data_IF_144432020681
#
_entry.id   IF_144432020681
#
_cell.length_a   1.000
_cell.length_b   1.000
_cell.length_c   1.000
_cell.angle_alpha   90.00
_cell.angle_beta   90.00
_cell.angle_gamma   90.00
#
_symmetry.space_group_name_H-M   'P 1'
#
loop_
_entity.id
_entity.type
_entity.pdbx_description
1 polymer ?
#
# COMPACT_ATOMS: atom_id res chain seq x y z
N UNK A 1 -13.72 -17.86 -0.42
CA UNK A 1 -12.39 -18.24 -0.61
C UNK A 1 -11.40 -18.20 0.97
N UNK A 2 -10.85 -19.42 1.56
CA UNK A 2 -9.86 -19.83 2.53
C UNK A 2 -10.09 -18.99 3.44
N UNK A 3 -10.82 -19.34 4.89
CA UNK A 3 -10.31 -19.05 6.07
C UNK A 3 -8.53 -19.52 6.63
N UNK A 4 -7.93 -18.83 5.88
CA UNK A 4 -6.36 -19.06 6.15
C UNK A 4 -6.36 -18.56 7.79
N UNK A 5 -5.80 -19.21 8.67
CA UNK A 5 -5.35 -19.16 9.99
C UNK A 5 -3.97 -18.80 9.80
N UNK A 6 -3.63 -17.52 10.42
CA UNK A 6 -1.82 -17.46 10.56
C UNK A 6 -1.57 -17.24 11.81
N UNK A 7 -0.11 -17.62 12.01
CA UNK A 7 0.24 -17.20 13.39
C UNK A 7 0.67 -16.05 13.56
N UNK A 8 0.91 -15.61 14.85
CA UNK A 8 1.60 -14.03 14.61
C UNK A 8 2.84 -13.86 14.17
N UNK A 9 3.79 -14.83 13.55
CA UNK A 9 4.84 -14.59 13.30
C UNK A 9 4.61 -14.87 11.47
N UNK A 10 3.87 -15.11 10.95
CA UNK A 10 3.39 -14.98 10.00
C UNK A 10 2.98 -13.96 9.26
N UNK A 11 2.16 -13.26 10.74
CA UNK A 11 1.22 -11.96 10.56
C UNK A 11 2.46 -11.04 10.37
N UNK A 12 3.61 -10.89 11.46
CA UNK A 12 4.68 -9.96 11.49
C UNK A 12 4.96 -9.94 10.22
N UNK A 13 5.51 -11.17 9.54
CA UNK A 13 6.23 -11.22 8.17
C UNK A 13 5.32 -10.78 7.36
N UNK A 14 4.28 -10.81 7.39
CA UNK A 14 3.44 -9.85 6.30
C UNK A 14 3.15 -8.83 6.25
N UNK A 15 3.08 -7.87 7.87
CA UNK A 15 2.97 -6.62 7.90
C UNK A 15 4.17 -6.02 8.17
N UNK A 16 5.27 -6.17 8.18
CA UNK A 16 7.01 -5.96 7.88
C UNK A 16 7.03 -5.47 9.93
N UNK A 17 6.20 -6.20 10.45
CA UNK A 17 6.57 -5.36 11.85
C UNK A 17 7.46 -6.73 12.71
N UNK A 18 7.60 -5.80 13.95
CA UNK A 18 7.92 -7.44 15.02
C UNK A 18 6.81 -8.05 15.57
N UNK A 19 7.20 -9.25 15.26
CA UNK A 19 5.97 -10.84 16.09
C UNK A 19 5.62 -10.19 17.52
N UNK A 20 6.28 -9.39 18.56
CA UNK A 20 5.93 -8.42 19.75
C UNK A 20 4.83 -7.54 19.40
N UNK A 21 4.89 -6.63 18.34
CA UNK A 21 3.89 -5.58 17.90
C UNK A 21 2.54 -6.43 18.01
N UNK A 22 2.60 -7.42 17.02
CA UNK A 22 1.53 -8.47 16.58
C UNK A 22 1.00 -8.68 18.06
N UNK A 23 1.49 -9.47 18.82
CA UNK A 23 1.21 -9.75 19.78
C UNK A 23 0.59 -8.41 20.40
N UNK A 24 0.88 -7.56 20.68
CA UNK A 24 0.39 -6.29 21.82
C UNK A 24 -0.83 -5.99 21.03
N UNK A 25 -0.67 -6.03 19.84
CA UNK A 25 -1.95 -5.77 18.95
C UNK A 25 -2.88 -6.33 19.65
N UNK A 26 -2.58 -8.11 19.63
CA UNK A 26 -3.75 -8.51 20.22
C UNK A 26 -4.50 -8.61 21.60
N UNK A 27 -3.24 -7.82 22.82
CA UNK A 27 -3.57 -7.68 23.61
C UNK A 27 -4.48 -6.49 23.67
N UNK A 28 -4.08 -5.38 23.44
CA UNK A 28 -4.95 -4.05 23.00
C UNK A 28 -6.20 -4.14 22.57
N UNK A 29 -6.72 -5.69 21.92
CA UNK A 29 -7.56 -5.94 21.15
C UNK A 29 -7.90 -5.30 19.88
N UNK A 30 -7.04 -4.52 19.43
CA UNK A 30 -6.75 -4.07 17.93
C UNK A 30 -6.79 -5.11 16.49
N UNK A 31 -5.80 -6.78 17.20
CA UNK A 31 -6.12 -7.44 16.18
C UNK A 31 -7.10 -8.50 16.75
N UNK A 32 -8.38 -9.23 15.97
CA UNK A 32 -9.04 -10.09 16.28
C UNK A 32 -8.19 -11.42 16.09
N UNK A 33 -7.71 -12.13 16.95
CA UNK A 33 -7.12 -13.49 17.60
C UNK A 33 -8.42 -14.08 18.25
N UNK A 34 -7.82 -15.87 17.67
CA UNK A 34 -8.52 -16.82 18.37
C UNK A 34 -7.45 -17.85 18.73
N UNK A 35 -7.19 -18.70 20.21
CA UNK A 35 -6.66 -19.26 20.70
C UNK A 35 -6.40 -20.74 20.61
N UNK A 36 -5.66 -20.85 19.86
CA UNK A 36 -5.57 -22.49 19.56
C UNK A 36 -4.54 -23.47 20.33
N UNK A 37 -4.84 -23.98 21.81
CA UNK A 37 -3.69 -24.22 22.74
C UNK A 37 -3.05 -22.78 23.41
N UNK A 38 -1.78 -22.40 23.49
CA UNK A 38 -1.23 -21.91 23.99
C UNK A 38 -1.01 -20.87 23.07
N UNK A 39 -1.28 -20.63 21.49
CA UNK A 39 -1.07 -20.21 20.42
C UNK A 39 -2.11 -19.36 19.67
N UNK A 40 -1.79 -17.71 19.73
CA UNK A 40 -2.50 -16.91 18.74
C UNK A 40 -2.59 -17.18 17.54
N UNK A 41 -4.11 -17.20 17.00
CA UNK A 41 -4.24 -17.49 15.36
C UNK A 41 -5.25 -15.83 15.00
N UNK A 42 -4.60 -15.59 13.83
CA UNK A 42 -5.21 -14.56 13.22
C UNK A 42 -5.59 -14.85 12.09
N UNK A 43 -7.49 -14.46 11.55
CA UNK A 43 -7.59 -14.65 10.21
C UNK A 43 -7.27 -14.01 9.48
N UNK A 44 -6.44 -14.00 8.39
CA UNK A 44 -5.84 -13.41 6.96
C UNK A 44 -7.01 -12.37 6.49
N UNK A 45 -8.63 -12.32 7.01
CA UNK A 45 -9.32 -11.22 6.43
C UNK A 45 -9.55 -10.23 7.46
N UNK A 46 -9.00 -10.46 8.80
CA UNK A 46 -8.75 -9.52 9.90
C UNK A 46 -7.66 -8.60 9.73
N UNK A 47 -6.66 -9.23 8.92
CA UNK A 47 -5.59 -8.17 8.44
C UNK A 47 -5.70 -7.13 7.55
N UNK A 48 -6.94 -6.79 6.73
CA UNK A 48 -7.29 -5.95 5.98
C UNK A 48 -7.14 -4.59 6.52
N UNK A 49 -8.00 -4.68 7.93
CA UNK A 49 -8.47 -3.34 8.05
C UNK A 49 -7.12 -2.72 9.42
N UNK A 50 -6.36 -3.59 9.82
CA UNK A 50 -4.75 -3.44 10.40
C UNK A 50 -3.94 -2.51 9.73
N UNK A 51 -3.75 -2.35 8.58
CA UNK A 51 -2.90 -1.84 7.95
C UNK A 51 -3.12 -0.52 7.32
N UNK A 52 -4.42 -0.13 7.76
CA UNK A 52 -4.61 1.13 7.86
C UNK A 52 -4.33 2.35 9.13
N UNK A 53 -4.31 1.11 10.22
CA UNK A 53 -3.88 2.11 11.52
C UNK A 53 -2.64 1.98 11.61
N UNK A 54 -1.80 1.42 10.64
CA UNK A 54 -0.04 1.44 10.94
C UNK A 54 0.96 2.11 10.01
N UNK A 55 -0.12 3.13 8.68
CA UNK A 55 0.62 3.80 7.64
C UNK A 55 0.90 5.00 8.33
N UNK A 56 2.43 5.38 8.54
CA UNK A 56 2.85 6.59 8.75
C UNK A 56 2.11 8.00 7.94
N UNK A 57 2.84 9.28 8.59
CA UNK A 57 2.02 10.02 7.76
C UNK A 57 2.85 10.12 6.19
N UNK A 58 3.93 10.12 6.07
CA UNK A 58 4.38 9.91 4.60
C UNK A 58 3.81 8.81 3.87
N UNK A 59 3.16 7.42 4.38
CA UNK A 59 2.22 6.17 3.61
C UNK A 59 1.18 6.73 3.44
N UNK A 60 0.42 7.18 4.28
CA UNK A 60 -0.85 8.12 3.91
C UNK A 60 -0.89 9.45 3.49
N UNK A 61 0.02 10.19 3.30
CA UNK A 61 0.39 10.85 2.15
C UNK A 61 0.21 10.06 0.94
N UNK A 62 0.97 9.41 0.87
CA UNK A 62 1.49 8.82 -0.63
C UNK A 62 -0.01 8.03 -1.45
N UNK A 63 -0.37 7.56 -0.06
CA UNK A 63 -1.73 6.75 -0.69
C UNK A 63 -3.38 7.57 -0.99
N UNK A 64 -2.89 8.71 -0.56
CA UNK A 64 -3.59 10.02 -0.77
C UNK A 64 -3.74 10.52 -2.51
N UNK A 65 -2.34 10.35 -2.95
CA UNK A 65 -1.89 10.92 -3.82
C UNK A 65 -2.04 9.87 -4.61
N UNK A 66 -2.12 8.27 -4.74
CA UNK A 66 -2.37 7.07 -5.10
C UNK A 66 -3.91 6.93 -5.66
N UNK A 67 -5.03 7.39 -4.31
CA UNK A 67 -6.31 7.85 -4.82
C UNK A 67 -6.58 8.53 -6.30
N UNK A 68 -6.33 9.46 -5.97
CA UNK A 68 -5.58 10.35 -7.19
C UNK A 68 -5.78 10.37 -8.48
N UNK A 69 -4.70 9.59 -8.43
CA UNK A 69 -4.30 8.56 -9.26
C UNK A 69 -4.89 7.56 -9.96
N UNK A 70 -5.48 6.87 -9.13
CA UNK A 70 -6.52 5.96 -9.11
C UNK A 70 -8.15 6.89 -10.17
N UNK A 71 -8.16 7.66 -9.27
CA UNK A 71 -9.26 8.52 -10.64
C UNK A 71 -8.87 8.91 -11.84
N UNK A 72 -7.39 9.72 -12.12
CA UNK A 72 -7.37 9.73 -13.45
C UNK A 72 -7.10 8.11 -14.32
N UNK A 73 -6.55 7.25 -13.80
CA UNK A 73 -6.37 5.52 -14.24
C UNK A 73 -8.34 5.47 -14.79
N UNK A 74 -9.04 6.11 -13.86
CA UNK A 74 -10.72 5.17 -14.29
C UNK A 74 -11.20 6.23 -15.22
N UNK A 75 -10.82 7.44 -15.42
CA UNK A 75 -11.08 8.53 -16.70
C UNK A 75 -10.54 7.97 -17.59
N UNK A 76 -9.16 7.87 -17.56
CA UNK A 76 -8.16 7.99 -18.79
C UNK A 76 -7.05 6.62 -18.81
N UNK A 77 -7.43 5.29 -19.12
CA UNK A 77 -6.64 4.48 -18.81
C UNK A 77 -5.46 4.10 -19.53
N UNK A 78 -6.04 4.16 -21.01
CA UNK A 78 -5.00 4.09 -21.50
C UNK A 78 -3.68 4.88 -21.52
N UNK A 79 -3.67 6.56 -21.39
CA UNK A 79 -3.11 7.57 -21.09
C UNK A 79 -1.84 7.30 -19.66
N UNK A 80 -3.10 7.13 -18.70
CA UNK A 80 -2.24 6.65 -17.50
C UNK A 80 -1.07 5.37 -17.49
N UNK A 81 -1.95 4.75 -18.34
CA UNK A 81 -0.71 2.85 -18.30
C UNK A 81 0.83 3.45 -19.09
N UNK A 82 -0.30 4.02 -20.23
CA UNK A 82 0.87 4.66 -20.93
C UNK A 82 2.06 5.36 -20.86
N UNK A 83 1.77 6.41 -19.48
CA UNK A 83 2.25 7.25 -19.06
C UNK A 83 3.63 6.48 -18.13
N UNK A 84 3.14 5.47 -17.10
CA UNK A 84 3.01 4.39 -16.53
C UNK A 84 4.48 3.55 -16.96
N UNK A 85 3.97 3.38 -18.15
CA UNK A 85 4.86 2.26 -19.33
C UNK A 85 6.00 2.67 -19.76
N UNK A 86 5.99 4.28 -20.23
CA UNK A 86 7.26 5.10 -20.19
C UNK A 86 8.08 5.31 -19.14
N UNK A 87 7.98 5.95 -17.75
CA UNK A 87 7.98 5.83 -17.04
C UNK A 87 9.16 4.69 -16.58
N UNK A 88 8.85 3.64 -16.60
CA UNK A 88 9.36 2.45 -16.12
C UNK A 88 10.11 2.20 -17.42
N UNK A 89 10.32 1.91 -18.61
CA UNK A 89 11.40 2.35 -19.34
C UNK A 89 12.37 2.44 -19.54
N UNK A 90 12.13 4.31 -19.19
CA UNK A 90 13.19 5.27 -18.85
C UNK A 90 14.17 4.88 -17.78
N UNK A 91 13.38 4.63 -16.93
CA UNK A 91 14.39 4.98 -15.27
C UNK A 91 14.91 3.33 -15.65
N UNK A 92 14.58 2.31 -16.38
CA UNK A 92 15.25 1.21 -16.55
C UNK A 92 16.44 1.14 -17.30
N UNK A 93 16.86 2.21 -17.87
CA UNK A 93 17.71 2.29 -18.91
C UNK A 93 19.06 3.19 -17.86
N UNK A 94 18.64 4.35 -16.72
CA UNK A 94 18.93 4.48 -15.94
C UNK A 94 20.04 3.75 -14.63
N UNK A 95 19.25 2.83 -14.34
CA UNK A 95 19.26 2.23 -13.24
C UNK A 95 20.23 0.80 -12.94
N UNK A 96 20.70 0.31 -12.35
CA UNK A 96 21.57 -0.89 -12.82
C UNK A 96 20.82 -2.05 -12.34
N UNK A 97 21.04 -3.49 -13.75
CA UNK A 97 19.73 -4.10 -13.55
C UNK A 97 19.71 -5.07 -12.36
N UNK A 98 21.04 -5.16 -11.26
CA UNK A 98 20.51 -5.83 -10.38
C UNK A 98 20.80 -4.84 -8.99
N UNK A 99 20.44 -3.61 -9.29
CA UNK A 99 19.54 -2.96 -7.93
C UNK A 99 18.18 -3.20 -7.74
N UNK A 100 18.09 -2.60 -6.14
CA UNK A 100 16.91 -2.86 -5.79
C UNK A 100 15.81 -1.86 -6.87
N UNK A 101 15.85 -1.00 -7.19
CA UNK A 101 15.22 -0.32 -7.89
C UNK A 101 14.66 -1.52 -9.36
N UNK A 102 15.35 -2.30 -9.73
CA UNK A 102 15.20 -2.86 -10.78
C UNK A 102 14.31 -4.04 -10.52
N UNK A 103 13.99 -4.51 -9.29
CA UNK A 103 12.83 -5.27 -8.75
C UNK A 103 12.11 -4.66 -8.43
N UNK A 104 11.58 -3.48 -8.46
CA UNK A 104 10.67 -2.75 -8.20
C UNK A 104 10.24 -2.22 -9.52
N UNK A 105 10.73 -2.15 -10.23
CA UNK A 105 10.35 -2.23 -11.78
C UNK A 105 9.75 -2.88 -12.37
N UNK A 106 10.38 -4.64 -11.80
CA UNK A 106 10.30 -5.48 -12.57
C UNK A 106 8.66 -5.84 -11.35
N UNK A 107 7.96 -6.11 -10.69
CA UNK A 107 6.54 -5.74 -9.88
C UNK A 107 5.94 -4.94 -10.66
N UNK A 108 5.75 -3.75 -11.34
CA UNK A 108 5.52 -2.76 -11.65
C UNK A 108 4.73 -3.00 -13.18
N UNK A 109 5.85 -3.61 -14.16
CA UNK A 109 5.76 -4.54 -15.46
C UNK A 109 4.62 -5.63 -15.38
N UNK A 110 4.91 -6.41 -14.12
CA UNK A 110 3.61 -7.53 -13.82
C UNK A 110 2.20 -6.90 -13.63
N UNK A 111 2.47 -5.54 -12.95
CA UNK A 111 1.12 -4.77 -12.41
C UNK A 111 0.24 -4.13 -13.57
N UNK A 112 1.15 -3.26 -14.57
CA UNK A 112 0.93 -2.76 -15.72
C UNK A 112 0.49 -3.89 -17.00
N UNK A 113 0.59 -4.94 -16.71
CA UNK A 113 0.48 -6.48 -17.75
C UNK A 113 -0.66 -7.02 -17.16
N UNK A 114 -0.96 -6.61 -16.42
CA UNK A 114 -2.46 -7.19 -15.63
C UNK A 114 -3.83 -6.07 -16.19
N UNK A 115 -4.86 -6.50 -15.68
CA UNK A 115 -6.31 -5.47 -15.80
C UNK A 115 -5.87 -3.98 -15.07
N UNK A 116 -6.97 -3.04 -15.18
CA UNK A 116 -7.04 -2.16 -14.55
C UNK A 116 -7.37 -2.55 -12.90
N UNK A 117 -8.04 -3.59 -12.63
CA UNK A 117 -8.27 -3.87 -10.97
C UNK A 117 -7.24 -4.16 -10.18
N UNK A 118 -6.21 -4.82 -11.08
CA UNK A 118 -4.87 -5.08 -10.40
C UNK A 118 -4.39 -4.27 -10.07
N UNK A 119 -4.07 -2.71 -11.00
CA UNK A 119 -3.07 -1.45 -10.84
C UNK A 119 -3.87 -0.86 -9.51
N UNK A 120 -5.51 -0.73 -9.98
CA UNK A 120 -6.25 0.17 -8.86
C UNK A 120 -5.73 -0.75 -7.40
N UNK A 121 -5.79 -2.08 -7.07
CA UNK A 121 -5.65 -2.57 -5.96
C UNK A 121 -4.22 -2.49 -5.38
N UNK A 122 -3.47 -1.72 -6.37
CA UNK A 122 -1.76 -1.65 -5.60
C UNK A 122 -2.12 -0.30 -5.27
N UNK A 123 -2.62 0.47 -6.49
CA UNK A 123 -2.87 2.32 -5.64
C UNK A 123 -3.37 2.46 -4.57
N UNK A 124 -3.92 1.71 -3.92
CA UNK A 124 -4.90 1.95 -2.66
C UNK A 124 -4.76 1.22 -1.95
N UNK A 125 -3.71 0.06 -2.19
CA UNK A 125 -3.61 -1.09 -1.15
C UNK A 125 -2.70 -0.56 -0.10
N UNK A 126 -3.24 -1.22 1.07
CA UNK A 126 -2.79 -0.27 2.81
C UNK A 126 -1.49 -1.68 2.86
N UNK A 127 -1.71 -2.75 2.19
CA UNK A 127 -0.35 -3.82 2.59
C UNK A 127 0.92 -2.95 2.32
N UNK A 128 2.19 -4.01 2.84
CA UNK A 128 3.40 -3.68 2.61
C UNK A 128 3.66 -3.93 1.51
N UNK A 129 3.20 -4.53 0.51
CA UNK A 129 3.60 -5.13 -1.39
C UNK A 129 3.37 -3.35 -1.77
N UNK A 130 1.90 -3.25 -1.17
CA UNK A 130 1.06 -1.98 -2.04
C UNK A 130 2.01 -0.85 -1.77
N UNK A 131 2.71 -0.82 -0.50
CA UNK A 131 3.18 0.14 0.13
C UNK A 131 4.51 0.81 -0.24
N UNK A 132 5.49 -0.02 -0.94
CA UNK A 132 6.58 -0.41 -1.54
C UNK A 132 6.35 0.18 -2.31
N UNK A 133 5.89 -0.23 -2.78
CA UNK A 133 5.26 -0.51 -5.11
C UNK A 133 4.88 0.98 -4.84
N UNK A 134 4.11 2.04 -4.14
CA UNK A 134 3.48 3.19 -3.92
C UNK A 134 5.01 3.96 -3.80
N UNK A 135 6.22 3.74 -3.21
CA UNK A 135 7.46 4.52 -2.66
C UNK A 135 8.04 4.60 -3.93
N UNK A 136 8.07 3.44 -5.16
CA UNK A 136 8.31 3.26 -6.32
C UNK A 136 7.72 3.40 -7.36
N UNK A 137 6.49 3.99 -7.33
CA UNK A 137 5.81 4.09 -8.08
C UNK A 137 6.07 4.92 -9.40
N UNK A 138 5.76 3.96 -10.62
CA UNK A 138 5.94 4.82 -12.16
C UNK A 138 4.57 5.98 -12.21
N UNK A 139 3.55 6.37 -11.45
CA UNK A 139 3.07 6.94 -12.09
C UNK A 139 3.07 8.53 -11.69
N UNK A 140 4.97 9.43 -11.94
CA UNK A 140 4.79 10.34 -12.35
C UNK A 140 4.49 11.09 -13.19
N UNK A 141 3.88 12.24 -12.75
CA UNK A 141 3.39 12.72 -14.26
C UNK A 141 2.10 12.83 -14.43
N UNK A 142 1.61 12.02 -13.94
CA UNK A 142 0.37 11.41 -14.13
C UNK A 142 -0.68 12.66 -13.47
N UNK A 143 -0.15 13.10 -12.38
CA UNK A 143 -0.94 14.45 -11.71
C UNK A 143 -0.77 15.60 -11.99
N UNK A 144 -1.46 16.46 -12.59
CA UNK A 144 -0.83 17.77 -13.06
C UNK A 144 -0.83 18.93 -11.73
N UNK A 145 0.55 19.54 -11.65
CA UNK A 145 1.09 20.31 -10.66
C UNK A 145 -0.49 20.80 -9.47
N UNK A 146 -1.23 21.52 -10.42
CA UNK A 146 -2.55 21.91 -9.75
C UNK A 146 -3.06 20.40 -8.80
N UNK A 147 -3.29 19.94 -9.82
CA UNK A 147 -4.50 18.80 -9.03
C UNK A 147 -3.42 17.99 -7.86
N UNK A 148 -1.99 17.49 -7.98
CA UNK A 148 -0.87 17.22 -6.64
C UNK A 148 -1.35 17.96 -5.81
N UNK A 149 -0.74 19.51 -5.81
CA UNK A 149 -1.36 20.19 -5.17
C UNK A 149 -2.79 20.45 -4.24
N UNK A 150 -3.56 20.29 -4.93
CA UNK A 150 -5.36 20.81 -3.77
C UNK A 150 -5.01 18.81 -3.56
N UNK A 151 -4.83 17.62 -3.55
CA UNK A 151 -4.66 16.58 -3.09
C UNK A 151 -4.14 17.07 -1.54
N UNK A 152 -2.85 17.01 -2.07
CA UNK A 152 -2.05 17.32 -0.88
C UNK A 152 -2.23 18.18 0.55
N UNK A 153 -3.36 19.67 -0.23
CA UNK A 153 -3.84 20.50 0.57
C UNK A 153 -4.74 19.37 1.34
N UNK A 154 -5.36 18.79 0.82
CA UNK A 154 -6.87 18.12 1.49
C UNK A 154 -6.39 16.88 1.94
N UNK A 155 -5.15 16.34 2.27
CA UNK A 155 -4.71 15.51 2.80
C UNK A 155 -4.25 16.08 4.21
N UNK A 156 -3.53 16.89 3.89
CA UNK A 156 -3.17 18.15 5.51
C UNK A 156 -4.63 18.56 6.25
N UNK A 157 -5.64 18.85 5.48
CA UNK A 157 -7.00 19.26 5.51
C UNK A 157 -7.66 17.89 6.51
N UNK A 158 -7.82 16.75 6.13
CA UNK A 158 -8.43 15.81 6.23
C UNK A 158 -7.72 14.45 6.86
N UNK A 159 -6.60 14.44 6.20
CA UNK A 159 -6.16 12.80 6.36
C UNK A 159 -5.37 12.64 7.58
N UNK A 160 -5.24 13.47 8.70
CA UNK A 160 -4.84 13.10 10.15
C UNK A 160 -5.58 12.25 10.54
N UNK A 161 -5.37 11.17 11.24
CA UNK A 161 -6.24 10.32 12.42
C UNK A 161 -6.66 10.82 13.69
N UNK A 162 -7.69 11.18 13.51
CA UNK A 162 -8.40 11.75 14.96
C UNK A 162 -7.54 10.94 15.54
N UNK A 163 -6.50 11.04 16.56
CA UNK A 163 -6.41 10.75 18.31
C UNK A 163 -7.33 10.67 19.11
N UNK A 164 -7.85 9.07 19.15
CA UNK A 164 -8.84 9.06 20.30
C UNK A 164 -8.04 9.43 21.95
N UNK A 165 -8.32 10.95 22.27
CA UNK A 165 -8.02 10.85 23.56
C UNK A 165 -9.22 10.15 24.19
N UNK A 166 -8.51 9.32 24.98
CA UNK A 166 -9.32 8.35 25.64
C UNK A 166 -9.62 9.54 27.60
N UNK A 167 -10.55 9.49 27.51
CA UNK A 167 -11.17 10.11 28.65
C UNK A 167 -11.27 9.03 29.88
#
# INVERSE_FOLDING_TARGET
MDAQWMSTGEVAKILGVSRQHIVDLCERGELPFTKVGTHRRIRRADLNGLFRTHLDEGQLRSLWLHRAVLGELVANPSDVVATARDNVRRWRRVHRPDGMSAHYLDHWDRVLDGDIDDIARVLVGTDELSTELRQNSPFAGVLSPARRNQVLAAFRAHGRPRRQEAS
#
